data_IF_205248395796
#
_entry.id   IF_205248395796
#
_cell.length_a   1.000
_cell.length_b   1.000
_cell.length_c   1.000
_cell.angle_alpha   90.00
_cell.angle_beta   90.00
_cell.angle_gamma   90.00
#
_symmetry.space_group_name_H-M   'P 1'
#
loop_
_entity.id
_entity.type
_entity.pdbx_description
1 polymer ?
#
# COMPACT_ATOMS: atom_id res chain seq x y z
N UNK A 1 -8.27 -27.28 22.33
CA UNK A 1 -9.18 -25.96 23.60
C UNK A 1 -8.60 -25.35 24.68
N UNK A 2 -7.77 -24.46 23.93
CA UNK A 2 -7.11 -23.30 24.88
C UNK A 2 -7.76 -22.02 24.73
N UNK A 3 -8.29 -21.55 25.90
CA UNK A 3 -8.61 -20.12 25.83
C UNK A 3 -7.47 -19.03 25.76
N UNK A 4 -7.98 -18.08 25.04
CA UNK A 4 -7.41 -16.95 25.02
C UNK A 4 -7.66 -16.25 26.28
N UNK A 5 -6.29 -15.71 26.71
CA UNK A 5 -6.59 -14.88 28.07
C UNK A 5 -6.84 -13.20 27.61
N UNK A 6 -7.88 -13.03 27.67
CA UNK A 6 -7.94 -11.16 27.66
C UNK A 6 -6.99 -10.61 28.69
N UNK A 7 -6.20 -9.81 28.81
CA UNK A 7 -5.84 -8.99 29.68
C UNK A 7 -5.91 -7.75 29.49
N UNK A 8 -6.42 -7.22 30.98
CA UNK A 8 -6.62 -5.80 30.69
C UNK A 8 -7.46 -4.99 30.33
N UNK A 9 -8.33 -4.17 30.01
CA UNK A 9 -9.16 -3.33 29.99
C UNK A 9 -9.24 -2.08 31.03
N UNK A 10 -8.23 -1.15 30.26
CA UNK A 10 -8.38 0.05 31.36
C UNK A 10 -9.23 0.86 30.41
N UNK A 11 -10.45 0.70 31.19
CA UNK A 11 -10.79 2.18 30.98
C UNK A 11 -10.78 3.58 30.84
N UNK A 12 -10.22 4.10 30.41
CA UNK A 12 -10.01 5.82 30.37
C UNK A 12 -11.73 6.16 29.96
N UNK A 13 -11.90 6.96 31.16
CA UNK A 13 -13.48 7.02 30.85
C UNK A 13 -13.66 8.41 30.06
N UNK A 14 -14.63 8.04 28.56
CA UNK A 14 -15.39 8.19 27.93
C UNK A 14 -15.28 8.49 26.79
N UNK A 15 -14.37 7.92 26.07
CA UNK A 15 -13.79 8.83 24.38
C UNK A 15 -13.60 7.60 23.54
N UNK A 16 -12.42 6.62 24.16
CA UNK A 16 -12.51 5.37 23.18
C UNK A 16 -12.02 3.82 23.90
N UNK A 17 -12.31 2.82 23.05
CA UNK A 17 -12.04 1.64 23.71
C UNK A 17 -11.05 1.41 23.39
N UNK A 18 -9.91 0.89 24.24
CA UNK A 18 -8.53 -0.06 24.11
C UNK A 18 -8.56 -1.31 24.26
N UNK A 19 -7.33 -1.92 23.58
CA UNK A 19 -7.55 -3.07 23.52
C UNK A 19 -6.25 -3.82 23.65
N UNK A 20 -5.62 -4.52 23.99
CA UNK A 20 -3.99 -5.41 23.77
C UNK A 20 -4.08 -7.12 23.52
N UNK A 21 -4.00 -7.79 22.64
CA UNK A 21 -4.59 -9.00 22.26
C UNK A 21 -3.47 -9.89 21.73
N UNK A 22 -2.80 -10.91 22.41
CA UNK A 22 -1.72 -11.71 21.12
C UNK A 22 -2.69 -12.90 20.74
N UNK A 23 -2.54 -12.65 19.38
CA UNK A 23 -3.68 -13.70 18.39
C UNK A 23 -2.62 -14.81 18.44
N UNK A 24 -3.44 -15.93 17.68
CA UNK A 24 -2.97 -17.51 18.08
C UNK A 24 -2.17 -17.60 16.81
N UNK A 25 -1.59 -17.15 16.39
CA UNK A 25 -0.41 -16.91 15.29
C UNK A 25 1.30 -16.46 16.19
N UNK A 26 1.11 -15.72 17.23
CA UNK A 26 1.85 -15.25 17.71
C UNK A 26 2.07 -13.50 17.83
N UNK A 27 1.26 -12.64 16.72
CA UNK A 27 1.28 -12.25 16.56
C UNK A 27 0.48 -11.15 17.63
N UNK A 28 0.95 -9.68 18.51
CA UNK A 28 0.53 -8.79 19.03
C UNK A 28 -0.37 -7.85 18.22
N UNK A 29 -1.80 -7.35 18.54
CA UNK A 29 -2.40 -6.82 18.25
C UNK A 29 -2.87 -5.55 19.51
N UNK A 30 -2.89 -4.31 18.90
CA UNK A 30 -3.24 -3.44 20.26
C UNK A 30 -4.09 -2.60 19.23
N UNK A 31 -5.66 -1.88 19.85
CA UNK A 31 -6.21 -1.52 18.89
C UNK A 31 -6.97 -0.20 20.02
N UNK A 32 -6.87 1.24 19.59
CA UNK A 32 -7.42 2.29 19.95
C UNK A 32 -9.23 2.65 18.98
N UNK A 33 -9.72 2.79 19.71
CA UNK A 33 -11.24 2.94 18.64
C UNK A 33 -12.29 3.77 19.33
N UNK A 34 -12.29 4.97 18.50
CA UNK A 34 -13.78 6.29 19.08
C UNK A 34 -14.73 5.01 19.61
N UNK A 35 -15.46 5.27 20.41
CA UNK A 35 -16.63 4.47 20.93
C UNK A 35 -18.07 4.68 19.75
N UNK A 36 -18.17 5.84 18.68
CA UNK A 36 -19.04 6.13 18.04
C UNK A 36 -18.13 6.45 16.26
N UNK A 37 -17.22 6.04 16.32
CA UNK A 37 -16.62 5.94 15.01
C UNK A 37 -17.15 5.46 13.71
N UNK A 38 -17.08 6.65 12.34
CA UNK A 38 -17.95 5.82 11.18
C UNK A 38 -16.52 6.24 10.42
N UNK A 39 -15.36 5.59 10.13
CA UNK A 39 -14.26 5.57 9.69
C UNK A 39 -14.59 5.35 7.99
N UNK A 40 -14.20 5.99 7.22
CA UNK A 40 -14.38 6.45 6.03
C UNK A 40 -12.86 5.89 5.12
N UNK A 41 -12.07 6.05 5.63
CA UNK A 41 -10.82 5.85 4.94
C UNK A 41 -9.74 4.73 5.83
N UNK A 42 -9.11 3.53 5.89
CA UNK A 42 -8.50 2.93 6.04
C UNK A 42 -7.10 3.39 5.40
N UNK A 43 -6.29 4.36 6.44
CA UNK A 43 -4.94 4.08 6.01
C UNK A 43 -3.97 3.00 6.49
N UNK A 44 -3.12 2.91 5.76
CA UNK A 44 -2.15 1.27 5.85
C UNK A 44 -0.99 1.72 5.39
N UNK A 45 0.16 1.92 6.82
CA UNK A 45 1.41 1.76 6.65
C UNK A 45 2.43 0.44 6.91
N UNK A 46 3.43 -0.16 6.35
CA UNK A 46 3.94 -1.03 6.66
C UNK A 46 5.80 -1.01 6.79
N UNK A 47 5.90 -1.23 8.02
CA UNK A 47 7.42 -0.87 7.84
C UNK A 47 8.24 -2.11 8.55
N UNK A 48 9.23 -2.51 8.66
CA UNK A 48 10.45 -3.26 9.21
C UNK A 48 10.32 -2.50 11.20
N UNK A 49 11.32 -1.63 10.75
CA UNK A 49 11.69 -0.97 12.11
C UNK A 49 12.01 0.61 12.03
N UNK A 50 13.06 1.30 12.97
CA UNK A 50 12.84 2.66 12.67
C UNK A 50 13.71 3.40 11.54
N UNK A 51 14.51 2.42 10.75
CA UNK A 51 15.15 2.33 9.29
C UNK A 51 14.14 2.57 8.62
N UNK A 52 13.02 2.15 8.19
CA UNK A 52 11.85 2.24 7.15
C UNK A 52 11.39 3.53 6.99
N UNK A 53 11.36 4.48 7.70
CA UNK A 53 10.85 5.71 7.91
C UNK A 53 12.19 6.81 7.40
N UNK A 54 13.00 6.30 7.00
CA UNK A 54 13.96 6.67 6.24
C UNK A 54 14.69 8.32 6.45
N UNK A 55 15.00 9.07 5.58
CA UNK A 55 15.47 10.18 5.99
C UNK A 55 15.75 11.21 4.66
N UNK A 56 16.03 12.53 4.68
CA UNK A 56 16.39 13.27 3.35
C UNK A 56 18.00 13.56 3.38
N UNK A 57 18.37 14.59 2.35
CA UNK A 57 20.15 14.51 2.23
C UNK A 57 20.16 15.22 3.44
N UNK A 58 19.85 15.95 4.03
CA UNK A 58 19.76 17.08 4.66
C UNK A 58 19.39 16.99 6.29
N UNK A 59 18.21 16.21 6.03
CA UNK A 59 17.64 16.05 7.70
C UNK A 59 18.04 15.02 8.58
N UNK A 60 17.59 14.78 9.85
CA UNK A 60 17.46 13.62 10.64
C UNK A 60 16.53 12.93 9.95
N UNK A 61 16.93 11.65 10.77
CA UNK A 61 15.97 10.04 10.57
C UNK A 61 14.75 10.38 10.69
N UNK A 62 13.69 10.43 9.63
CA UNK A 62 12.50 10.05 10.19
C UNK A 62 11.91 8.89 11.19
N UNK A 63 10.53 9.72 11.43
CA UNK A 63 10.26 8.76 12.42
C UNK A 63 8.21 8.70 12.42
N UNK A 64 7.98 7.87 12.99
CA UNK A 64 6.40 8.09 13.19
C UNK A 64 5.20 8.93 12.92
N UNK A 65 5.86 10.18 13.59
CA UNK A 65 5.55 11.90 13.99
C UNK A 65 5.95 12.13 12.75
N UNK A 66 6.44 11.86 11.64
CA UNK A 66 6.74 12.72 10.59
C UNK A 66 5.51 12.53 9.22
N UNK A 67 5.77 10.52 9.78
CA UNK A 67 4.31 9.76 8.63
C UNK A 67 2.48 10.60 9.19
N UNK A 68 2.61 10.97 10.41
CA UNK A 68 1.67 11.31 11.09
C UNK A 68 1.22 12.72 10.60
N UNK A 69 2.32 13.90 10.51
CA UNK A 69 2.13 15.24 9.98
C UNK A 69 2.36 15.14 8.84
N UNK A 70 2.66 14.15 7.85
CA UNK A 70 2.30 13.77 6.47
C UNK A 70 1.08 14.06 6.22
N UNK A 71 0.30 12.81 7.25
CA UNK A 71 -1.27 12.52 7.34
C UNK A 71 -2.04 14.33 7.04
N UNK A 72 -1.77 14.80 8.31
CA UNK A 72 -2.06 16.11 8.69
C UNK A 72 -1.73 16.78 7.32
N UNK A 73 -1.08 16.93 6.85
CA UNK A 73 -0.79 17.84 5.62
C UNK A 73 -1.57 17.69 4.48
N UNK A 74 -1.74 16.76 4.00
CA UNK A 74 -2.97 15.89 3.21
C UNK A 74 -4.24 17.03 3.48
N UNK A 75 -4.77 17.35 4.25
CA UNK A 75 -6.01 18.09 4.69
C UNK A 75 -6.96 16.75 4.97
N UNK A 76 -6.70 15.68 5.06
CA UNK A 76 -7.78 14.70 5.56
C UNK A 76 -8.29 15.19 6.76
N UNK A 77 -10.09 14.97 7.32
CA UNK A 77 -10.27 14.51 8.31
C UNK A 77 -9.56 13.63 9.03
N UNK A 78 -8.78 13.59 10.05
CA UNK A 78 -8.60 12.32 11.25
C UNK A 78 -9.28 11.59 11.60
N UNK A 79 -10.28 12.12 12.12
CA UNK A 79 -11.60 11.97 12.82
C UNK A 79 -12.37 10.65 12.16
N UNK A 80 -12.16 10.62 10.26
CA UNK A 80 -12.50 9.50 9.34
C UNK A 80 -12.02 8.99 9.18
N UNK A 81 -10.61 8.61 9.99
CA UNK A 81 -9.62 7.47 9.06
C UNK A 81 -9.46 6.54 10.63
N UNK A 82 -9.29 5.23 9.87
CA UNK A 82 -8.77 4.37 10.38
C UNK A 82 -7.77 3.78 10.11
N UNK A 83 -6.39 3.78 10.98
CA UNK A 83 -4.90 3.70 11.11
C UNK A 83 -4.52 2.62 11.36
N UNK A 84 -4.47 1.77 10.21
CA UNK A 84 -3.80 0.27 10.46
C UNK A 84 -2.09 -0.19 9.77
N UNK A 85 -1.58 -0.38 11.09
CA UNK A 85 0.34 -0.47 11.12
C UNK A 85 0.35 -1.34 10.98
N UNK A 86 1.54 -1.99 10.67
CA UNK A 86 2.45 -3.50 10.97
C UNK A 86 3.81 -3.08 11.55
N UNK A 87 4.07 -3.57 12.01
CA UNK A 87 6.15 -3.66 12.56
C UNK A 87 6.11 -4.61 13.27
N UNK A 88 8.00 -5.14 12.49
CA UNK A 88 8.39 -6.13 13.21
C UNK A 88 9.61 -5.70 14.59
N UNK A 89 9.32 -4.47 14.82
CA UNK A 89 9.95 -4.08 15.87
C UNK A 89 9.04 -3.26 17.22
N UNK A 90 9.42 -4.54 18.02
CA UNK A 90 8.73 -4.03 19.34
C UNK A 90 9.02 -2.36 20.24
N UNK A 91 9.98 -1.93 19.93
CA UNK A 91 10.13 -0.65 20.22
C UNK A 91 9.11 0.41 19.42
N UNK A 92 8.74 0.17 18.15
CA UNK A 92 8.70 0.95 17.19
C UNK A 92 6.89 1.28 17.71
N UNK A 93 6.16 -0.34 17.73
CA UNK A 93 5.04 -0.83 18.70
C UNK A 93 4.96 -0.08 19.48
N UNK A 94 5.37 0.06 20.52
CA UNK A 94 5.51 1.42 21.56
C UNK A 94 5.55 2.48 21.18
N UNK A 95 6.03 3.06 20.21
CA UNK A 95 6.37 4.43 19.67
C UNK A 95 4.96 4.79 19.16
N UNK A 96 4.25 4.22 18.13
CA UNK A 96 2.96 4.19 17.93
C UNK A 96 2.37 4.54 18.52
N UNK A 97 2.00 3.68 20.03
CA UNK A 97 0.84 3.70 20.62
C UNK A 97 0.69 5.43 21.40
N UNK A 98 2.05 5.86 21.72
CA UNK A 98 1.91 7.24 22.17
C UNK A 98 1.58 8.26 21.27
N UNK A 99 2.69 8.25 20.17
CA UNK A 99 2.15 9.03 18.77
C UNK A 99 1.07 9.20 18.45
N UNK A 100 0.02 8.41 18.26
CA UNK A 100 -0.81 8.56 17.65
C UNK A 100 -2.30 9.07 18.43
N UNK A 101 -1.93 8.92 20.26
CA UNK A 101 -2.66 9.19 20.88
C UNK A 101 -3.35 10.84 21.22
N UNK A 102 -2.06 11.81 20.65
CA UNK A 102 -2.67 13.12 20.12
C UNK A 102 -3.12 13.42 19.43
N UNK A 103 -3.58 12.15 18.11
CA UNK A 103 -4.64 12.50 17.25
C UNK A 103 -5.80 11.95 16.64
N UNK A 104 -6.85 12.66 16.60
CA UNK A 104 -8.46 12.28 16.75
C UNK A 104 -8.61 11.30 15.81
N UNK A 105 -7.99 10.38 15.14
CA UNK A 105 -8.14 8.93 14.91
C UNK A 105 -9.79 8.28 15.09
N UNK A 106 -10.63 7.69 14.23
CA UNK A 106 -11.58 6.71 14.47
C UNK A 106 -11.26 5.62 15.16
N UNK A 107 -10.15 5.14 14.30
CA UNK A 107 -9.74 3.83 14.88
C UNK A 107 -7.82 3.71 14.46
N UNK A 108 -7.54 2.87 15.70
CA UNK A 108 -5.93 2.25 15.51
C UNK A 108 -5.81 1.40 15.73
N UNK A 109 -5.45 0.68 15.04
CA UNK A 109 -4.46 -0.68 15.16
C UNK A 109 -3.38 -1.00 14.48
N UNK A 110 -2.50 -1.41 15.66
CA UNK A 110 -1.50 -1.51 15.30
C UNK A 110 -0.93 -3.21 15.55
N UNK A 111 -0.08 -3.59 14.46
CA UNK A 111 0.05 -4.88 14.51
C UNK A 111 1.68 -5.04 15.33
N UNK A 112 2.54 -5.93 15.91
CA UNK A 112 3.88 -6.17 16.06
C UNK A 112 3.56 -7.68 16.35
N UNK A 113 4.71 -8.21 14.99
CA UNK A 113 5.39 -9.78 15.22
C UNK A 113 6.75 -9.63 14.57
N UNK A 114 7.98 -9.93 15.37
CA UNK A 114 8.82 -10.04 14.87
C UNK A 114 9.56 -11.10 13.84
N UNK A 115 9.56 -11.02 12.69
CA UNK A 115 9.80 -11.87 11.30
C UNK A 115 10.40 -13.36 11.97
N UNK A 116 9.83 -14.01 11.97
CA UNK A 116 10.89 -15.32 11.96
C UNK A 116 11.60 -15.78 10.55
N UNK A 117 12.57 -14.71 10.25
CA UNK A 117 13.86 -14.88 9.33
C UNK A 117 13.72 -15.02 7.80
N UNK A 118 13.03 -13.78 7.79
CA UNK A 118 12.45 -13.65 6.41
C UNK A 118 13.83 -12.62 5.95
N UNK A 119 14.88 -13.21 6.38
CA UNK A 119 16.24 -12.19 6.16
C UNK A 119 16.12 -12.78 5.01
N UNK A 120 15.39 -12.58 3.55
CA UNK A 120 16.48 -12.54 2.15
C UNK A 120 17.29 -11.57 1.97
N UNK A 121 18.43 -12.19 1.89
CA UNK A 121 19.61 -12.01 2.08
C UNK A 121 19.73 -10.46 0.97
N UNK A 122 20.23 -9.48 1.88
CA UNK A 122 20.15 -7.88 1.71
C UNK A 122 21.21 -7.84 0.28
N UNK A 123 22.38 -9.35 0.02
CA UNK A 123 23.37 -9.28 -0.83
C UNK A 123 23.08 -9.17 -2.60
N UNK A 124 21.80 -9.30 -3.17
CA UNK A 124 22.13 -9.46 -4.54
C UNK A 124 20.68 -9.06 -5.02
N UNK A 125 20.36 -7.95 -4.42
CA UNK A 125 19.27 -7.06 -5.38
C UNK A 125 18.83 -7.09 -6.58
N UNK A 126 19.95 -7.76 -7.62
CA UNK A 126 19.71 -7.59 -9.27
C UNK A 126 19.52 -9.27 -9.39
N UNK A 127 19.36 -9.99 -9.00
CA UNK A 127 18.91 -11.54 -9.22
C UNK A 127 17.17 -11.13 -9.23
N UNK A 128 17.00 -12.04 -10.20
CA UNK A 128 15.37 -11.78 -10.08
C UNK A 128 14.71 -12.62 -9.44
N UNK A 129 15.36 -13.70 -9.03
CA UNK A 129 14.26 -14.44 -8.11
C UNK A 129 14.27 -14.52 -6.64
N UNK A 130 15.75 -13.58 -6.41
CA UNK A 130 15.72 -13.06 -5.21
C UNK A 130 14.89 -11.45 -5.24
N UNK A 131 14.83 -10.88 -6.33
CA UNK A 131 13.04 -9.69 -6.44
C UNK A 131 11.66 -10.70 -6.35
N UNK A 132 11.73 -11.73 -7.11
CA UNK A 132 10.19 -12.31 -7.20
C UNK A 132 10.21 -12.77 -5.10
N UNK A 133 11.08 -13.63 -4.46
CA UNK A 133 10.93 -13.63 -3.24
C UNK A 133 10.58 -12.59 -2.53
N UNK A 134 11.65 -11.72 -2.51
CA UNK A 134 10.90 -10.08 -1.46
C UNK A 134 9.99 -9.76 -2.07
N UNK A 135 9.32 -9.75 -3.33
CA UNK A 135 7.90 -8.50 -3.73
C UNK A 135 6.89 -10.16 -3.13
N UNK A 136 6.75 -11.83 -3.30
CA UNK A 136 5.88 -12.21 -2.70
C UNK A 136 5.78 -11.83 -1.09
N UNK A 137 6.94 -11.57 -0.23
CA UNK A 137 6.67 -11.65 0.92
C UNK A 137 6.16 -10.33 0.91
N UNK A 138 6.97 -9.10 0.49
CA UNK A 138 5.39 -8.09 0.50
C UNK A 138 4.40 -7.87 0.31
N UNK A 139 4.06 -8.93 -0.68
CA UNK A 139 2.72 -8.93 -0.58
C UNK A 139 1.93 -9.78 0.10
N UNK A 140 2.24 -10.75 0.68
CA UNK A 140 1.91 -11.59 1.69
C UNK A 140 1.87 -10.42 2.81
N UNK A 141 2.47 -10.14 3.17
CA UNK A 141 2.14 -9.09 4.37
C UNK A 141 1.07 -7.71 4.14
N UNK A 142 1.21 -7.21 3.13
CA UNK A 142 0.20 -5.98 2.92
C UNK A 142 -1.22 -7.29 3.17
N UNK A 143 -1.27 -8.41 2.18
CA UNK A 143 -2.37 -9.25 2.23
C UNK A 143 -2.71 -8.84 3.77
N UNK A 144 -2.06 -9.50 4.49
CA UNK A 144 -2.00 -9.88 6.15
C UNK A 144 -2.32 -8.79 6.89
N UNK A 145 -1.86 -7.41 6.31
CA UNK A 145 -2.51 -5.90 6.74
C UNK A 145 -3.31 -5.53 7.18
N UNK A 146 -4.15 -5.79 5.53
CA UNK A 146 -5.09 -5.14 4.65
C UNK A 146 -5.94 -6.13 5.21
N UNK A 147 -6.44 -7.57 5.10
CA UNK A 147 -7.36 -8.10 5.79
C UNK A 147 -7.58 -8.01 6.95
N UNK A 148 -6.87 -8.21 7.84
CA UNK A 148 -6.73 -7.94 9.50
C UNK A 148 -7.22 -6.94 9.62
N UNK A 149 -6.82 -6.06 8.89
CA UNK A 149 -7.46 -4.25 9.86
C UNK A 149 -8.51 -3.94 9.30
N UNK A 150 -8.85 -4.00 7.99
CA UNK A 150 -10.60 -3.72 7.49
C UNK A 150 -11.63 -4.02 8.06
N UNK A 151 -12.79 -3.25 8.36
CA UNK A 151 -13.67 -3.21 8.87
C UNK A 151 -15.12 -2.47 7.89
N UNK A 152 -15.29 -1.65 8.57
CA UNK A 152 -16.51 -1.12 7.81
C UNK A 152 -16.50 0.52 7.17
N UNK A 153 -14.52 0.68 6.60
CA UNK A 153 -14.33 1.65 5.98
C UNK A 153 -14.29 1.53 3.93
N UNK A 154 -14.66 2.87 3.55
CA UNK A 154 -15.27 2.55 2.76
C UNK A 154 -14.15 2.68 1.10
N UNK A 155 -12.79 3.34 1.70
CA UNK A 155 -11.59 2.66 1.01
C UNK A 155 -10.43 2.64 1.51
N UNK A 156 -9.35 2.12 1.20
CA UNK A 156 -8.06 1.39 1.41
C UNK A 156 -7.11 2.17 0.97
N UNK A 157 -6.15 3.04 1.76
CA UNK A 157 -5.26 3.90 1.51
C UNK A 157 -4.20 3.15 2.06
N UNK A 158 -2.97 2.68 1.03
CA UNK A 158 -1.71 2.70 1.01
C UNK A 158 -0.80 3.73 1.13
N UNK A 159 -0.15 3.47 2.11
CA UNK A 159 1.57 4.84 1.83
C UNK A 159 2.09 3.98 2.15
N UNK A 160 3.66 4.01 1.25
CA UNK A 160 4.85 3.44 1.75
C UNK A 160 5.36 4.44 3.15
N UNK A 161 6.35 3.83 4.12
CA UNK A 161 6.82 4.21 4.96
C UNK A 161 8.04 5.62 4.98
N UNK A 162 8.09 5.50 3.65
CA UNK A 162 9.29 6.19 3.12
C UNK A 162 8.91 7.38 1.93
N UNK A 163 7.17 7.50 1.98
CA UNK A 163 6.70 8.65 1.79
C UNK A 163 7.04 10.05 2.57
N UNK A 164 7.85 11.09 1.51
CA UNK A 164 8.20 12.45 2.75
C UNK A 164 6.83 13.44 2.43
N UNK A 165 6.28 13.32 1.69
CA UNK A 165 5.57 14.09 0.93
C UNK A 165 4.30 13.98 -0.25
N UNK A 166 3.24 14.27 -0.04
CA UNK A 166 1.94 13.99 -0.77
C UNK A 166 1.11 15.37 -1.13
N UNK A 167 0.92 15.73 -2.35
CA UNK A 167 0.06 17.17 -2.95
C UNK A 167 -0.91 17.02 -2.25
N UNK A 168 -1.16 18.53 -1.60
CA UNK A 168 -2.49 19.17 -0.57
C UNK A 168 -3.31 18.37 -1.51
N UNK A 169 -4.64 17.81 -1.23
CA UNK A 169 -5.56 17.30 -1.67
C UNK A 169 -5.88 15.99 -2.70
N UNK A 170 -4.78 15.66 -2.92
CA UNK A 170 -4.42 14.23 -3.41
C UNK A 170 -5.62 12.99 -3.39
N UNK A 171 -5.53 12.83 -2.14
CA UNK A 171 -5.95 11.64 -1.34
C UNK A 171 -7.91 11.67 -1.63
N UNK A 172 -8.26 12.97 -0.98
CA UNK A 172 -9.88 13.81 -1.47
C UNK A 172 -9.81 13.43 -2.68
N UNK A 173 -8.97 13.92 -3.95
CA UNK A 173 -9.09 13.96 -5.49
C UNK A 173 -9.55 12.28 -5.45
N UNK A 174 -8.47 11.43 -5.39
CA UNK A 174 -8.33 10.08 -5.08
C UNK A 174 -10.03 9.43 -4.98
N UNK A 175 -10.69 9.40 -3.41
CA UNK A 175 -11.85 9.66 -3.23
C UNK A 175 -12.51 9.47 -4.02
N UNK A 176 -13.07 11.17 -4.63
CA UNK A 176 -14.08 11.50 -4.69
C UNK A 176 -14.04 10.58 -6.60
N UNK A 177 -12.77 10.83 -6.78
CA UNK A 177 -13.07 10.05 -8.42
C UNK A 177 -13.30 8.22 -8.18
N UNK A 178 -12.79 7.40 -7.26
CA UNK A 178 -13.59 6.20 -6.98
C UNK A 178 -15.05 6.13 -6.84
N UNK A 179 -15.37 7.51 -5.92
CA UNK A 179 -16.93 7.20 -5.85
C UNK A 179 -17.51 7.82 -6.61
N UNK A 180 -17.26 8.61 -7.23
CA UNK A 180 -18.20 9.28 -8.98
C UNK A 180 -18.05 8.30 -10.01
N UNK A 181 -16.89 7.49 -10.14
CA UNK A 181 -16.46 6.89 -11.11
C UNK A 181 -16.23 5.19 -10.82
N UNK A 182 -17.33 4.42 -11.20
CA UNK A 182 -18.24 3.22 -10.75
C UNK A 182 -16.47 2.15 -11.16
N UNK A 183 -15.91 2.63 -12.29
CA UNK A 183 -14.37 1.60 -12.65
C UNK A 183 -13.11 2.21 -12.10
N UNK A 184 -13.17 3.24 -11.36
CA UNK A 184 -11.97 4.03 -10.86
C UNK A 184 -11.47 3.31 -9.44
N UNK A 185 -12.09 2.13 -9.61
CA UNK A 185 -11.82 1.33 -8.34
C UNK A 185 -10.10 1.65 -7.15
N UNK A 186 -9.14 1.07 -8.21
CA UNK A 186 -8.00 1.26 -7.90
C UNK A 186 -7.01 2.51 -8.02
N UNK A 187 -6.65 3.54 -7.47
CA UNK A 187 -6.31 5.04 -8.03
C UNK A 187 -4.74 5.21 -7.45
N UNK A 188 -3.87 5.28 -8.36
CA UNK A 188 -2.23 5.42 -7.82
C UNK A 188 -2.21 7.01 -7.85
N UNK A 189 -0.85 7.68 -7.88
CA UNK A 189 -0.07 8.71 -8.35
C UNK A 189 1.35 9.01 -8.89
N UNK A 190 2.09 10.27 -9.29
CA UNK A 190 3.26 9.89 -9.86
C UNK A 190 3.96 10.09 -8.62
N UNK A 191 5.22 9.48 -8.53
CA UNK A 191 6.14 9.37 -7.36
C UNK A 191 7.39 9.97 -8.13
N UNK A 192 8.19 10.85 -7.39
CA UNK A 192 9.14 11.06 -7.68
C UNK A 192 10.27 11.14 -6.84
N UNK A 193 11.88 11.22 -6.68
CA UNK A 193 12.25 11.08 -5.65
C UNK A 193 13.84 11.63 -6.30
N UNK A 194 14.20 13.00 -5.26
CA UNK A 194 15.30 14.33 -5.58
C UNK A 194 15.04 14.71 -7.03
N UNK A 195 15.96 14.43 -8.01
CA UNK A 195 16.05 14.70 -9.33
C UNK A 195 15.66 13.66 -10.52
N UNK A 196 14.81 12.18 -9.51
CA UNK A 196 14.34 11.59 -10.34
C UNK A 196 12.67 11.70 -10.26
N UNK A 197 12.25 11.94 -11.76
CA UNK A 197 10.78 12.28 -11.79
C UNK A 197 9.83 10.80 -12.01
N UNK A 198 10.83 9.51 -11.57
CA UNK A 198 9.83 8.02 -11.65
C UNK A 198 10.70 7.39 -10.80
N UNK A 199 10.09 7.42 -9.57
CA UNK A 199 10.76 6.96 -8.80
C UNK A 199 10.44 5.48 -8.75
N UNK A 200 8.87 5.26 -8.68
CA UNK A 200 7.92 4.09 -8.61
C UNK A 200 7.55 3.65 -10.40
N UNK A 201 8.16 2.79 -11.14
CA UNK A 201 8.50 2.13 -11.82
C UNK A 201 7.43 1.06 -11.93
N UNK A 202 6.90 0.59 -10.89
CA UNK A 202 5.87 -0.05 -10.77
C UNK A 202 4.54 -0.01 -11.78
N UNK A 203 4.48 1.35 -11.88
CA UNK A 203 2.97 2.28 -12.62
C UNK A 203 3.34 1.99 -14.20
N UNK A 204 2.85 1.36 -15.06
CA UNK A 204 2.70 1.27 -16.12
C UNK A 204 1.71 1.38 -17.07
N UNK A 205 1.49 1.50 -18.40
CA UNK A 205 0.30 1.19 -19.61
C UNK A 205 1.12 0.57 -20.38
N UNK A 206 0.44 -0.52 -21.40
CA UNK A 206 0.92 -0.63 -22.59
C UNK A 206 -0.42 -0.55 -23.81
N UNK A 207 -0.44 -0.18 -24.84
CA UNK A 207 -1.27 0.01 -26.12
C UNK A 207 -1.12 -1.32 -26.49
N UNK A 208 -0.66 -2.48 -26.20
CA UNK A 208 -0.67 -3.55 -26.81
C UNK A 208 -1.56 -5.04 -25.43
N UNK A 209 -2.72 -4.59 -25.74
CA UNK A 209 -3.40 -5.83 -24.21
C UNK A 209 -2.64 -7.10 -24.40
N UNK A 210 -2.23 -8.00 -25.34
CA UNK A 210 -1.98 -9.02 -26.29
C UNK A 210 -0.76 -9.52 -25.62
N UNK A 211 0.71 -8.45 -24.92
CA UNK A 211 1.41 -8.85 -24.43
C UNK A 211 1.11 -8.65 -23.16
N UNK A 212 -0.01 -9.00 -22.43
CA UNK A 212 -0.52 -9.60 -21.13
C UNK A 212 -0.95 -10.78 -20.85
N UNK A 213 -0.96 -11.15 -21.90
CA UNK A 213 -1.29 -12.94 -21.94
C UNK A 213 -0.41 -13.86 -21.77
N UNK A 214 -0.53 -15.07 -22.11
CA UNK A 214 0.38 -16.39 -21.62
C UNK A 214 1.48 -16.66 -22.46
N UNK A 215 2.54 -16.59 -21.88
CA UNK A 215 4.12 -16.84 -22.63
C UNK A 215 4.65 -18.37 -22.25
N UNK A 216 4.89 -18.80 -23.37
CA UNK A 216 5.76 -20.13 -23.09
C UNK A 216 7.25 -19.85 -22.53
N UNK A 217 7.98 -20.77 -21.52
CA UNK A 217 8.94 -20.86 -20.59
C UNK A 217 10.42 -19.99 -21.52
N UNK A 218 10.11 -21.17 -22.75
CA UNK A 218 11.63 -20.32 -23.37
C UNK A 218 11.43 -19.23 -24.10
N UNK A 219 10.22 -18.68 -24.14
CA UNK A 219 9.99 -17.62 -24.96
C UNK A 219 9.68 -15.73 -23.79
N UNK A 220 9.73 -16.33 -22.21
CA UNK A 220 9.16 -15.26 -21.28
C UNK A 220 10.53 -14.09 -21.52
N UNK A 221 12.12 -14.42 -21.54
CA UNK A 221 13.00 -13.57 -21.22
C UNK A 221 12.99 -12.58 -22.94
N UNK A 222 12.27 -12.80 -24.20
CA UNK A 222 12.18 -12.47 -25.65
C UNK A 222 10.53 -11.34 -24.78
N UNK A 223 9.77 -12.33 -24.41
CA UNK A 223 8.66 -11.37 -23.79
C UNK A 223 8.70 -10.08 -23.32
N UNK A 224 9.62 -10.23 -21.82
CA UNK A 224 10.19 -9.17 -20.84
C UNK A 224 10.77 -7.93 -21.43
N UNK A 225 11.67 -8.01 -22.35
CA UNK A 225 12.24 -7.19 -23.16
C UNK A 225 11.60 -6.36 -24.30
N UNK A 226 10.56 -7.10 -24.69
CA UNK A 226 9.53 -6.60 -25.73
C UNK A 226 8.31 -5.61 -24.25
N UNK A 227 8.19 -5.89 -23.76
CA UNK A 227 7.51 -5.53 -22.70
C UNK A 227 7.91 -4.32 -22.30
N UNK A 228 9.25 -4.16 -21.20
CA UNK A 228 10.13 -3.26 -20.73
C UNK A 228 10.17 -1.97 -22.03
N UNK A 229 10.34 -2.51 -23.06
CA UNK A 229 10.80 -1.52 -24.25
C UNK A 229 8.46 -1.05 -24.66
N UNK A 230 7.85 -1.17 -24.82
CA UNK A 230 6.96 -0.77 -24.54
C UNK A 230 6.02 -0.16 -23.58
N UNK A 231 6.61 -0.28 -22.41
CA UNK A 231 5.24 0.40 -20.93
C UNK A 231 5.78 1.85 -21.29
N UNK A 232 4.57 2.56 -21.44
CA UNK A 232 4.38 3.94 -20.82
C UNK A 232 3.78 3.94 -19.79
N UNK A 233 5.28 4.74 -19.20
CA UNK A 233 5.54 5.14 -18.12
C UNK A 233 4.62 6.23 -17.52
N UNK A 234 4.28 6.63 -15.94
CA UNK A 234 3.77 7.54 -15.73
C UNK A 234 3.62 9.06 -16.09
N UNK A 235 5.57 9.75 -15.68
CA UNK A 235 5.47 11.13 -16.63
C UNK A 235 4.71 11.27 -17.86
N UNK A 236 4.94 10.02 -18.96
CA UNK A 236 4.62 10.22 -20.44
C UNK A 236 3.53 10.38 -20.19
N UNK A 237 2.28 9.18 -19.86
CA UNK A 237 0.73 9.08 -19.23
C UNK A 237 0.26 10.61 -18.93
N UNK A 238 1.20 10.88 -18.13
CA UNK A 238 0.25 12.71 -17.16
C UNK A 238 0.80 13.55 -17.86
N UNK A 239 1.46 13.73 -18.78
CA UNK A 239 2.48 14.82 -19.61
C UNK A 239 1.22 15.59 -20.18
N UNK A 240 0.79 16.61 -19.95
CA UNK A 240 0.07 17.57 -20.39
C UNK A 240 -1.22 17.99 -19.68
N UNK A 241 -1.28 16.32 -19.12
CA UNK A 241 -2.80 16.25 -18.11
C UNK A 241 -3.00 17.19 -17.16
N UNK A 242 -4.44 17.81 -16.63
CA UNK A 242 -4.70 18.90 -15.68
C UNK A 242 -4.78 18.20 -14.44
N UNK A 243 -4.84 18.78 -13.41
CA UNK A 243 -5.16 18.25 -12.19
C UNK A 243 -6.84 17.53 -12.51
N UNK A 244 -6.43 16.39 -11.70
CA UNK A 244 -7.85 15.34 -11.28
C UNK A 244 -8.04 14.92 -12.93
N UNK A 245 -7.50 15.03 -13.77
CA UNK A 245 -7.62 13.93 -14.66
C UNK A 245 -7.26 12.34 -14.18
N UNK A 246 -8.22 11.54 -14.87
CA UNK A 246 -7.19 10.25 -14.32
C UNK A 246 -6.99 9.54 -15.89
N UNK A 247 -5.69 8.75 -15.98
CA UNK A 247 -5.26 8.11 -16.60
C UNK A 247 -5.49 6.46 -16.22
N UNK A 248 -5.59 5.48 -17.77
CA UNK A 248 -6.18 4.30 -16.96
C UNK A 248 -4.57 3.73 -16.89
N UNK A 249 -4.14 2.69 -16.36
CA UNK A 249 -3.09 1.72 -16.07
C UNK A 249 -3.48 0.19 -16.24
N UNK A 250 -2.31 -0.55 -16.69
CA UNK A 250 -2.28 -1.74 -16.62
C UNK A 250 -1.68 -2.17 -15.42
N UNK A 251 -0.86 -1.47 -14.88
CA UNK A 251 -0.24 -1.78 -13.35
C UNK A 251 0.14 -0.66 -12.57
N UNK A 252 0.22 -1.21 -10.76
CA UNK A 252 0.20 0.45 -10.89
C UNK A 252 1.01 0.31 -9.50
N UNK A 253 2.05 1.82 -9.18
CA UNK A 253 2.47 1.73 -7.57
C UNK A 253 2.09 1.68 -6.54
N UNK A 254 2.95 1.14 -5.52
CA UNK A 254 2.89 1.07 -4.40
C UNK A 254 2.71 2.31 -3.51
N UNK A 255 3.80 3.15 -3.46
CA UNK A 255 4.32 4.12 -2.70
C UNK A 255 2.98 5.07 -2.26
N UNK A 256 1.87 5.77 -3.23
CA UNK A 256 0.48 5.74 -2.67
C UNK A 256 -0.33 5.06 -3.69
N UNK A 257 -1.31 4.46 -3.17
CA UNK A 257 -2.25 3.67 -3.54
C UNK A 257 -3.75 3.44 -2.91
N UNK A 258 -4.69 4.26 -3.38
CA UNK A 258 -6.20 3.64 -2.89
C UNK A 258 -6.73 2.69 -3.72
N UNK A 259 -7.20 2.25 -3.06
CA UNK A 259 -8.18 0.94 -3.27
C UNK A 259 -9.41 1.35 -3.14
N UNK A 260 -10.97 0.87 -3.33
CA UNK A 260 -11.98 0.84 -3.18
C UNK A 260 -12.45 -0.79 -2.08
N UNK A 261 -12.76 -0.33 -0.76
CA UNK A 261 -13.07 -1.37 -0.09
C UNK A 261 -13.63 -2.42 -0.23
N UNK A 262 -14.93 -2.26 -1.33
CA UNK A 262 -15.70 -3.55 -2.08
C UNK A 262 -14.46 -4.12 -2.96
N UNK A 263 -14.09 -4.05 -3.59
CA UNK A 263 -12.91 -4.97 -4.13
C UNK A 263 -12.29 -5.64 -3.10
N UNK A 264 -11.75 -5.49 -2.38
CA UNK A 264 -11.61 -5.90 -1.18
C UNK A 264 -12.06 -7.31 -0.50
N UNK A 265 -13.38 -6.52 -0.41
CA UNK A 265 -14.41 -8.01 0.00
C UNK A 265 -14.56 -8.90 -1.44
N UNK A 266 -14.64 -8.69 -2.56
CA UNK A 266 -14.78 -9.17 -3.34
C UNK A 266 -13.76 -10.05 -3.55
N UNK A 267 -12.46 -9.82 -2.65
CA UNK A 267 -11.37 -11.11 -2.99
C UNK A 267 -10.05 -10.94 -3.78
N UNK A 268 -10.03 -8.86 -4.30
CA UNK A 268 -8.62 -8.39 -4.47
C UNK A 268 -7.64 -8.59 -3.30
N UNK A 269 -6.64 -9.19 -3.88
CA UNK A 269 -5.86 -9.45 -2.98
C UNK A 269 -4.18 -8.81 -4.26
N UNK A 270 -3.14 -8.14 -3.13
CA UNK A 270 -1.51 -8.30 -3.69
C UNK A 270 -1.11 -9.26 -4.01
N UNK A 271 -0.93 -9.95 -5.61
CA UNK A 271 -0.77 -11.76 -6.11
C UNK A 271 0.59 -11.42 -5.48
N UNK A 272 0.48 -12.90 -4.56
CA UNK A 272 2.43 -13.11 -4.10
C UNK A 272 3.02 -14.19 -5.24
N UNK A 273 2.18 -14.15 -6.11
CA UNK A 273 3.14 -14.62 -7.43
C UNK A 273 2.98 -14.02 -8.66
N UNK A 274 3.42 -14.60 -9.94
CA UNK A 274 3.63 -13.81 -11.30
C UNK A 274 2.21 -14.53 -11.56
N UNK A 275 0.88 -13.58 -11.92
CA UNK A 275 -0.63 -13.96 -12.47
C UNK A 275 -0.99 -13.45 -13.64
N UNK A 276 0.37 -12.74 -14.33
CA UNK A 276 -0.13 -12.60 -15.62
C UNK A 276 0.32 -13.65 -16.31
N UNK A 277 -0.84 -14.34 -17.15
CA UNK A 277 -0.78 -14.99 -18.41
C UNK A 277 -0.36 -16.98 -17.51
N UNK A 278 -1.19 -16.47 -16.55
CA UNK A 278 -1.44 -17.86 -15.50
C UNK A 278 -2.09 -18.88 -16.30
N UNK A 279 -1.90 -20.07 -16.57
CA UNK A 279 -2.71 -21.42 -16.74
C UNK A 279 -2.78 -22.25 -15.65
N UNK A 280 -3.39 -23.25 -15.90
CA UNK A 280 -3.37 -24.39 -15.61
C UNK A 280 -2.04 -25.25 -15.13
N UNK A 281 -1.46 -25.21 -16.03
CA UNK A 281 -0.20 -25.96 -16.28
C UNK A 281 0.61 -25.25 -15.74
N UNK A 282 0.51 -24.20 -15.59
CA UNK A 282 1.98 -22.94 -15.05
C UNK A 282 1.73 -21.45 -14.46
N UNK A 283 2.13 -21.20 -13.54
CA UNK A 283 2.22 -19.90 -13.21
C UNK A 283 2.42 -18.97 -14.11
N UNK A 284 2.13 -17.60 -14.15
CA UNK A 284 2.28 -16.49 -14.81
C UNK A 284 3.72 -15.84 -14.60
N UNK A 285 3.65 -15.11 -15.99
CA UNK A 285 5.48 -14.73 -15.98
C UNK A 285 5.84 -13.44 -15.55
N UNK A 286 5.12 -13.01 -15.00
CA UNK A 286 5.01 -11.43 -14.48
C UNK A 286 3.70 -11.15 -13.39
N UNK A 287 4.04 -9.62 -12.91
CA UNK A 287 2.72 -9.54 -12.08
C UNK A 287 2.58 -9.82 -10.71
N UNK A 288 3.62 -9.48 -10.11
CA UNK A 288 3.93 -9.91 -8.73
C UNK A 288 3.44 -9.24 -7.49
N UNK A 289 2.33 -8.71 -6.51
CA UNK A 289 2.24 -7.81 -5.75
C UNK A 289 1.47 -6.58 -6.46
N UNK A 290 1.96 -5.10 -6.76
CA UNK A 290 1.20 -3.92 -7.18
C UNK A 290 1.58 -4.42 -8.86
N UNK A 291 2.31 -4.69 -9.18
CA UNK A 291 2.12 -4.84 -10.96
C UNK A 291 0.94 -5.83 -11.14
N UNK A 292 0.59 -6.92 -10.36
CA UNK A 292 -0.40 -7.97 -10.70
C UNK A 292 -1.35 -7.54 -10.10
N UNK A 293 -1.98 -6.34 -9.23
CA UNK A 293 -2.95 -6.40 -9.03
C UNK A 293 -4.17 -5.37 -9.93
N UNK A 294 -3.74 -4.71 -10.64
CA UNK A 294 -4.74 -4.25 -11.94
C UNK A 294 -5.01 -5.78 -12.65
N UNK A 295 -4.26 -6.89 -13.03
CA UNK A 295 -4.57 -8.12 -13.47
C UNK A 295 -5.34 -8.64 -13.10
N UNK A 296 -5.46 -8.68 -11.85
CA UNK A 296 -6.44 -9.92 -10.75
C UNK A 296 -8.11 -9.19 -10.41
N UNK A 297 -7.61 -7.45 -10.49
CA UNK A 297 -8.93 -6.73 -10.44
C UNK A 297 -9.88 -6.70 -11.94
N UNK A 298 -9.32 -6.95 -13.25
CA UNK A 298 -10.15 -6.79 -14.40
C UNK A 298 -11.10 -7.47 -14.11
N UNK A 299 -11.37 -8.68 -13.69
CA UNK A 299 -12.64 -9.45 -13.39
C UNK A 299 -13.74 -9.03 -12.22
N UNK A 300 -13.21 -8.25 -11.61
CA UNK A 300 -14.16 -7.63 -10.61
C UNK A 300 -14.97 -5.77 -10.86
N UNK A 301 -16.55 -6.30 -10.62
CA UNK A 301 -16.82 -5.26 -10.63
C UNK A 301 -15.89 -3.60 -10.18
N UNK A 302 -16.26 -2.71 -10.94
CA UNK A 302 -15.50 -1.50 -10.45
C UNK A 302 -14.12 -1.91 -10.27
N UNK A 303 -13.62 -2.90 -11.18
CA UNK A 303 -11.76 -3.51 -10.67
C UNK A 303 -10.90 -2.37 -11.55
N UNK A 304 -11.03 -1.36 -12.48
CA UNK A 304 -10.54 -0.49 -13.06
C UNK A 304 -9.12 0.37 -11.91
N UNK A 305 -7.83 0.56 -13.07
CA UNK A 305 -6.45 1.02 -12.40
C UNK A 305 -6.78 1.98 -13.22
N UNK A 306 -6.12 3.47 -12.57
CA UNK A 306 -5.75 4.57 -12.87
C UNK A 306 -4.50 5.17 -12.35
N UNK A 307 -4.21 6.32 -12.98
CA UNK A 307 -2.99 7.68 -12.54
C UNK A 307 -3.52 8.59 -11.83
N UNK A 308 -3.66 9.32 -11.09
CA UNK A 308 -3.88 10.73 -11.44
C UNK A 308 -3.24 11.70 -12.05
N UNK A 309 -3.72 12.44 -13.06
CA UNK A 309 -3.11 13.65 -13.78
C UNK A 309 -3.13 14.50 -13.27
N UNK A 310 -2.08 15.96 -13.86
CA UNK A 310 -1.82 16.93 -13.50
C UNK A 310 -0.68 17.36 -12.85
N UNK A 311 -0.28 18.33 -11.68
CA UNK A 311 0.93 18.38 -10.81
C UNK A 311 0.59 17.40 -9.59
N UNK A 312 -0.46 16.65 -9.05
CA UNK A 312 -0.57 15.80 -7.97
C UNK A 312 0.48 14.71 -8.43
N UNK A 313 1.29 14.82 -7.06
CA UNK A 313 2.85 13.74 -7.54
C UNK A 313 2.50 13.22 -5.50
N UNK A 314 3.26 12.33 -4.98
CA UNK A 314 4.15 12.14 -3.95
C UNK A 314 5.75 12.15 -4.43
N UNK A 315 6.31 12.45 -3.27
CA UNK A 315 7.80 12.71 -3.32
C UNK A 315 7.98 11.54 -1.79
N UNK A 316 8.90 10.14 -2.70
CA UNK A 316 9.67 9.57 -1.38
C UNK A 316 10.79 10.24 -0.69
N UNK A 317 11.22 9.51 0.12
CA UNK A 317 12.82 10.08 0.34
C UNK A 317 13.86 9.42 -0.34
N UNK A 318 14.82 10.45 -0.01
CA UNK A 318 16.19 11.00 -0.99
C UNK A 318 17.11 9.90 -0.54
N UNK A 319 17.21 9.37 0.87
CA UNK A 319 17.82 7.81 1.50
C UNK A 319 16.97 6.76 1.28
N UNK A 320 17.42 5.64 1.17
CA UNK A 320 16.69 4.34 1.36
C UNK A 320 17.28 3.20 0.85
#
# INVERSE_FOLDING_TARGET
MRLAYCLYTTQVPGLAEESLVTLRDGTTRWQLAALSAEPTILVLVLFRDEKSWSSDFRSSSRTVYDFLDLLQATNLDISTISLGIWTASAEQFELIKTAVGRLPFSRVTAYHRQDADESAAYGDRHNPQVQLTRRSGLAKLRNRLMLAALQDEDHVLWIDADVDELSPNIVQTMVQHSTTNHDAGIITAMCHQNQMNNYDKNAWKVNSPELLGSVADNDRETSLAKLVETRIMVPELTKGTANGDLIPLDSVGGTVLLIRADLVRQGLTFPYHNVVGTTWGQPGWIGVETEGICYAARGLDGGGCYVLGGSYHVRHTDWG
#
